data_IF_291660932576
#
_entry.id   IF_291660932576
#
_cell.length_a   1.000
_cell.length_b   1.000
_cell.length_c   1.000
_cell.angle_alpha   90.00
_cell.angle_beta   90.00
_cell.angle_gamma   90.00
#
_symmetry.space_group_name_H-M   'P 1'
#
loop_
_entity.id
_entity.type
_entity.pdbx_description
1 polymer ?
#
# COMPACT_ATOMS: atom_id res chain seq x y z
N UNK A 1 -15.20 13.83 13.14
CA UNK A 1 -15.21 13.36 11.48
C UNK A 1 -15.67 12.18 11.34
N UNK A 2 -14.85 11.01 11.67
CA UNK A 2 -14.88 9.66 11.52
C UNK A 2 -16.44 8.82 11.88
N UNK A 3 -17.12 9.46 13.16
CA UNK A 3 -18.03 9.16 13.90
C UNK A 3 -19.17 8.48 12.35
N UNK A 4 -19.81 9.37 11.75
CA UNK A 4 -21.02 8.62 11.09
C UNK A 4 -20.41 7.69 9.97
N UNK A 5 -19.09 7.18 9.48
CA UNK A 5 -19.14 6.45 8.47
C UNK A 5 -19.21 4.73 9.83
N UNK A 6 -19.13 4.86 11.15
CA UNK A 6 -19.05 4.06 11.88
C UNK A 6 -20.82 3.69 12.76
N UNK A 7 -21.51 4.70 12.27
CA UNK A 7 -22.82 4.95 13.26
C UNK A 7 -23.39 3.80 12.89
N UNK A 8 -24.38 3.03 13.71
CA UNK A 8 -25.22 1.86 13.28
C UNK A 8 -26.19 1.95 12.20
N UNK A 9 -26.33 1.21 11.43
CA UNK A 9 -27.42 1.30 10.36
C UNK A 9 -28.70 0.73 10.97
N UNK A 10 -29.94 1.22 11.06
CA UNK A 10 -30.70 0.41 11.82
C UNK A 10 -31.58 -0.30 11.02
N UNK A 11 -31.24 -1.55 10.80
CA UNK A 11 -32.19 -2.62 10.02
C UNK A 11 -33.72 -2.63 10.09
N UNK A 12 -34.39 -2.28 8.63
CA UNK A 12 -35.86 -2.10 9.05
C UNK A 12 -36.00 -4.13 8.93
N UNK A 13 -37.01 -4.30 9.53
CA UNK A 13 -36.70 -5.42 9.45
C UNK A 13 -38.14 -5.71 9.01
N UNK A 14 -38.14 -7.52 9.05
CA UNK A 14 -39.32 -8.29 7.75
C UNK A 14 -40.44 -8.47 8.98
N UNK A 15 -41.30 -7.97 8.43
CA UNK A 15 -42.67 -8.46 8.87
C UNK A 15 -42.69 -10.10 8.38
N UNK A 16 -43.06 -10.85 9.04
CA UNK A 16 -43.55 -12.10 9.06
C UNK A 16 -44.56 -12.43 9.73
N UNK A 17 -45.31 -13.10 8.97
CA UNK A 17 -46.48 -13.37 9.45
C UNK A 17 -46.05 -15.41 9.96
N UNK A 18 -47.01 -15.07 11.22
CA UNK A 18 -46.86 -16.26 11.83
C UNK A 18 -48.43 -16.75 12.02
N UNK A 19 -48.69 -17.83 12.55
CA UNK A 19 -49.68 -18.62 13.00
C UNK A 19 -49.42 -18.80 14.49
N UNK A 20 -50.05 -18.43 15.17
CA UNK A 20 -50.29 -18.34 16.32
C UNK A 20 -51.12 -19.52 17.58
N UNK A 21 -51.38 -19.99 18.50
CA UNK A 21 -52.29 -20.23 18.97
C UNK A 21 -53.84 -19.48 19.17
N UNK A 22 -54.24 -18.30 18.71
CA UNK A 22 -54.52 -17.13 19.18
C UNK A 22 -54.93 -16.83 17.28
N UNK A 23 -54.38 -17.66 16.28
CA UNK A 23 -54.78 -17.09 14.91
C UNK A 23 -53.53 -16.43 14.46
N UNK A 24 -53.80 -15.47 12.92
CA UNK A 24 -52.51 -15.29 12.31
C UNK A 24 -51.94 -13.83 12.87
N UNK A 25 -50.73 -14.08 13.60
CA UNK A 25 -49.84 -12.62 14.00
C UNK A 25 -49.36 -12.48 13.08
N UNK A 26 -48.89 -10.45 13.09
CA UNK A 26 -47.42 -10.57 12.61
C UNK A 26 -46.46 -9.89 13.53
N UNK A 27 -45.38 -10.41 13.43
CA UNK A 27 -44.31 -10.28 13.82
C UNK A 27 -43.39 -9.49 13.27
N UNK A 28 -42.55 -8.79 13.22
CA UNK A 28 -41.75 -8.25 12.99
C UNK A 28 -40.42 -8.70 13.53
N UNK A 29 -40.14 -9.40 12.76
CA UNK A 29 -38.27 -10.04 12.62
C UNK A 29 -37.22 -9.13 12.29
N UNK A 30 -36.32 -9.15 13.37
CA UNK A 30 -34.83 -8.29 12.75
C UNK A 30 -35.02 -7.01 12.79
N UNK A 31 -36.05 -6.20 12.75
CA UNK A 31 -36.04 -4.55 13.53
C UNK A 31 -35.24 -4.55 14.54
N UNK A 32 -34.54 -3.24 14.62
CA UNK A 32 -33.32 -2.67 15.18
C UNK A 32 -32.14 -2.57 14.88
N UNK A 33 -31.05 -2.12 16.01
CA UNK A 33 -29.96 -2.64 16.22
C UNK A 33 -29.58 -3.96 16.85
N UNK A 34 -29.07 -4.47 16.40
CA UNK A 34 -29.01 -6.05 16.52
C UNK A 34 -28.26 -5.92 17.78
N UNK A 35 -28.53 -6.34 19.01
CA UNK A 35 -27.97 -6.39 20.11
C UNK A 35 -26.28 -7.33 20.49
N UNK A 36 -26.60 -8.46 19.22
CA UNK A 36 -25.56 -9.87 19.91
C UNK A 36 -24.22 -8.94 18.33
N UNK A 37 -23.10 -8.72 19.13
CA UNK A 37 -21.95 -8.77 18.53
C UNK A 37 -20.92 -7.73 19.49
N UNK A 38 -19.70 -8.27 19.48
CA UNK A 38 -18.56 -7.50 19.76
C UNK A 38 -18.91 -6.02 19.83
N UNK A 39 -18.51 -4.99 20.60
CA UNK A 39 -18.28 -3.36 20.24
C UNK A 39 -17.58 -3.27 19.55
N UNK A 40 -17.30 -1.95 18.69
CA UNK A 40 -16.46 -1.56 18.10
C UNK A 40 -15.46 -1.32 18.68
N UNK A 41 -14.44 -0.90 18.91
CA UNK A 41 -13.03 -0.68 19.04
C UNK A 41 -13.25 1.16 19.31
N UNK A 42 -12.90 1.75 20.36
CA UNK A 42 -13.06 3.31 20.18
C UNK A 42 -12.40 3.82 18.85
N UNK A 43 -13.27 4.91 18.26
CA UNK A 43 -12.49 5.49 17.41
C UNK A 43 -11.34 6.33 17.26
N UNK A 44 -10.82 7.12 18.58
CA UNK A 44 -9.59 7.60 19.05
C UNK A 44 -8.80 6.83 19.17
N UNK A 45 -9.04 5.34 19.36
CA UNK A 45 -8.09 4.27 19.45
C UNK A 45 -7.43 4.04 17.96
N UNK A 46 -8.26 3.84 17.50
CA UNK A 46 -8.11 3.55 16.09
C UNK A 46 -7.72 4.45 14.99
N UNK A 47 -7.72 5.95 15.35
CA UNK A 47 -7.35 6.69 14.70
C UNK A 47 -5.81 6.89 15.18
N UNK A 48 -5.54 6.69 16.54
CA UNK A 48 -4.12 7.03 17.13
C UNK A 48 -2.98 5.97 16.70
N UNK A 49 -3.69 4.82 16.34
CA UNK A 49 -2.70 3.49 15.87
C UNK A 49 -2.71 3.83 14.39
N UNK A 50 -3.46 4.56 13.55
CA UNK A 50 -2.92 4.62 12.59
C UNK A 50 -1.70 5.73 12.20
N UNK A 51 -2.35 6.81 12.97
CA UNK A 51 -1.42 8.08 13.13
C UNK A 51 0.51 7.63 13.34
N UNK A 52 0.23 6.57 14.62
CA UNK A 52 1.38 5.75 15.01
C UNK A 52 2.02 5.28 13.95
N UNK A 53 1.08 4.22 13.15
CA UNK A 53 2.11 3.53 12.36
C UNK A 53 2.70 4.82 11.25
N UNK A 54 2.08 5.33 10.68
CA UNK A 54 2.25 6.25 10.20
C UNK A 54 3.71 7.12 10.40
N UNK A 55 3.77 7.88 11.23
CA UNK A 55 4.73 8.81 12.11
C UNK A 55 5.86 7.38 12.36
N UNK A 56 6.36 6.47 12.57
CA UNK A 56 7.50 5.68 12.72
C UNK A 56 7.23 4.53 11.81
N UNK A 57 6.62 4.47 10.56
CA UNK A 57 6.91 3.25 9.52
C UNK A 57 6.67 2.11 9.90
N UNK A 58 5.60 1.74 10.73
CA UNK A 58 5.58 0.34 11.57
C UNK A 58 4.70 -0.64 10.86
N UNK A 59 4.98 -2.01 10.63
CA UNK A 59 4.24 -2.81 10.51
C UNK A 59 2.44 -2.65 11.44
N UNK A 60 1.41 -3.37 10.87
CA UNK A 60 0.68 -3.53 11.92
C UNK A 60 0.33 -4.40 13.01
N UNK A 61 1.61 -5.32 12.41
CA UNK A 61 1.79 -6.20 13.98
C UNK A 61 3.09 -5.06 15.26
N UNK A 62 3.89 -4.98 14.75
CA UNK A 62 4.85 -4.17 15.27
C UNK A 62 4.20 -3.09 16.26
N UNK A 63 3.50 -2.40 15.61
CA UNK A 63 2.65 -1.27 16.09
C UNK A 63 1.74 -1.28 17.31
N UNK A 64 1.25 -2.87 17.54
CA UNK A 64 0.27 -3.30 18.47
C UNK A 64 0.87 -3.60 19.80
N UNK A 65 2.06 -4.46 19.49
CA UNK A 65 3.18 -4.90 20.41
C UNK A 65 4.06 -3.62 21.03
N UNK A 66 4.68 -2.88 20.69
CA UNK A 66 4.98 -1.38 20.58
C UNK A 66 4.02 -0.14 21.35
N UNK A 67 2.95 -0.71 21.20
CA UNK A 67 1.42 -0.17 21.74
C UNK A 67 1.65 -0.27 22.98
N UNK A 68 1.24 -1.51 23.17
CA UNK A 68 1.45 -2.73 24.88
C UNK A 68 2.44 -1.91 25.63
N UNK A 69 3.53 -2.10 25.00
CA UNK A 69 4.74 -1.37 25.96
C UNK A 69 5.15 -0.14 26.04
N UNK A 70 4.08 1.27 25.51
CA UNK A 70 4.26 2.43 25.63
C UNK A 70 3.46 3.32 26.17
N UNK A 71 3.52 3.86 27.19
CA UNK A 71 2.89 4.36 28.17
C UNK A 71 2.05 5.92 27.54
N UNK A 72 3.33 6.37 26.51
CA UNK A 72 2.99 7.31 26.16
C UNK A 72 2.34 7.40 25.01
N UNK A 73 2.14 6.26 24.00
CA UNK A 73 1.31 5.94 23.35
C UNK A 73 0.18 5.77 23.47
N UNK A 74 0.07 4.46 24.29
CA UNK A 74 -1.28 4.44 25.10
C UNK A 74 -1.90 5.70 25.60
N UNK A 75 -1.41 6.96 26.31
CA UNK A 75 -1.81 7.74 26.43
C UNK A 75 -2.43 8.53 25.45
N UNK A 76 -1.88 9.02 24.06
CA UNK A 76 -2.25 9.41 23.18
C UNK A 76 -3.18 8.87 22.48
N UNK A 77 -3.65 7.67 22.54
CA UNK A 77 -4.91 6.79 22.11
C UNK A 77 -6.24 7.04 22.96
N UNK A 78 -5.81 7.42 24.12
CA UNK A 78 -7.34 8.15 25.02
C UNK A 78 -7.06 7.05 26.39
N UNK A 79 -6.08 6.24 26.68
CA UNK A 79 -6.19 5.24 27.71
C UNK A 79 -5.81 5.98 28.90
N UNK A 80 -6.60 6.34 30.00
CA UNK A 80 -6.33 6.63 31.26
C UNK A 80 -5.27 5.62 32.65
N UNK A 81 -5.14 4.80 32.01
CA UNK A 81 -4.61 3.44 32.85
C UNK A 81 -4.08 2.56 32.05
N UNK A 82 -2.36 2.38 32.07
CA UNK A 82 -1.53 1.42 31.72
C UNK A 82 -2.37 0.02 31.17
N UNK A 83 -2.53 -0.41 30.52
CA UNK A 83 -2.49 -1.62 29.85
C UNK A 83 -1.71 -2.31 28.65
N UNK A 84 -1.22 -3.21 29.54
CA UNK A 84 0.01 -4.13 29.05
C UNK A 84 -0.84 -5.37 28.14
N UNK A 85 -2.29 -5.02 27.85
CA UNK A 85 -2.49 -6.20 26.93
C UNK A 85 -2.46 -5.40 25.51
N UNK A 86 -2.33 -6.20 24.14
CA UNK A 86 -2.45 -5.79 23.15
C UNK A 86 -3.89 -4.89 22.78
N UNK A 87 -3.85 -3.72 22.17
CA UNK A 87 -4.75 -2.87 21.99
C UNK A 87 -6.43 -3.50 21.02
N UNK A 88 -5.82 -4.49 19.90
CA UNK A 88 -6.27 -5.07 19.19
C UNK A 88 -5.83 -6.24 18.38
N UNK A 89 -6.28 -6.80 17.74
CA UNK A 89 -5.69 -8.19 16.76
C UNK A 89 -5.05 -7.30 15.62
N UNK A 90 -4.07 -6.99 15.10
CA UNK A 90 -3.68 -6.01 14.03
C UNK A 90 -4.12 -6.32 13.05
N UNK A 91 -4.50 -7.22 12.25
CA UNK A 91 -5.59 -7.19 10.85
C UNK A 91 -6.70 -6.54 11.49
N UNK A 92 -7.24 -6.25 12.50
CA UNK A 92 -8.12 -4.84 12.59
C UNK A 92 -7.89 -3.40 11.95
N UNK A 93 -6.42 -3.07 12.04
CA UNK A 93 -6.04 -2.08 11.52
C UNK A 93 -5.99 -2.03 10.60
N UNK A 94 -6.14 -2.95 9.30
CA UNK A 94 -5.82 -3.30 8.15
C UNK A 94 -7.95 -2.85 7.77
N UNK A 95 -8.41 -3.35 8.75
CA UNK A 95 -9.59 -3.65 8.38
C UNK A 95 -10.49 -2.22 8.61
N UNK A 96 -9.65 -1.73 9.38
CA UNK A 96 -10.27 -0.27 9.94
C UNK A 96 -10.18 0.49 8.68
N UNK A 97 -8.47 0.37 7.70
CA UNK A 97 -8.28 1.48 6.91
C UNK A 97 -9.40 1.32 5.28
N UNK A 98 -9.78 -0.30 5.59
CA UNK A 98 -10.70 -0.58 4.40
C UNK A 98 -11.52 0.39 4.88
N UNK A 99 -12.17 0.12 5.89
CA UNK A 99 -13.63 0.65 6.29
C UNK A 99 -13.37 2.31 6.17
N UNK A 100 -12.40 2.85 6.31
CA UNK A 100 -12.87 4.60 6.16
C UNK A 100 -12.73 4.61 4.50
N UNK A 101 -11.80 4.24 4.55
CA UNK A 101 -11.51 4.44 2.94
C UNK A 101 -10.40 5.37 2.49
N UNK A 102 -10.13 6.03 0.80
CA UNK A 102 -9.42 6.95 0.80
C UNK A 102 -9.87 7.93 1.28
N UNK A 103 -10.99 8.83 1.21
CA UNK A 103 -11.56 9.97 1.95
C UNK A 103 -11.34 10.13 3.46
N UNK A 104 -11.17 9.11 4.42
CA UNK A 104 -11.50 8.94 5.66
C UNK A 104 -9.52 9.12 5.96
N UNK A 105 -9.45 8.67 5.25
CA UNK A 105 -7.30 8.60 5.16
C UNK A 105 -7.05 10.17 5.24
N UNK A 106 -7.70 10.50 3.90
CA UNK A 106 -7.15 12.09 4.01
C UNK A 106 -7.78 13.28 4.94
N UNK A 107 -8.73 13.07 5.57
CA UNK A 107 -9.49 13.85 6.19
C UNK A 107 -8.68 13.71 7.89
N UNK A 108 -8.31 12.32 7.75
CA UNK A 108 -7.45 12.37 9.14
C UNK A 108 -6.45 12.97 9.29
N UNK A 109 -5.91 13.06 7.58
CA UNK A 109 -3.97 13.94 7.40
C UNK A 109 -4.51 15.17 7.31
N UNK A 110 -5.81 15.90 7.19
CA UNK A 110 -6.01 17.38 6.86
C UNK A 110 -6.26 17.46 8.60
N UNK A 111 -6.90 17.18 8.88
CA UNK A 111 -7.24 17.16 10.50
C UNK A 111 -5.68 17.33 11.66
N UNK A 112 -4.63 16.39 11.16
CA UNK A 112 -3.15 16.37 11.38
C UNK A 112 -2.40 17.68 11.17
N UNK A 113 -2.81 17.53 9.64
CA UNK A 113 -2.35 19.03 9.59
C UNK A 113 -3.24 20.87 10.12
N UNK A 114 -3.98 20.44 10.04
CA UNK A 114 -5.02 21.47 10.82
C UNK A 114 -4.47 21.68 12.35
N UNK A 115 -4.28 20.79 13.00
CA UNK A 115 -3.79 20.68 14.26
C UNK A 115 -2.20 21.43 14.50
N UNK A 116 -1.43 20.88 13.65
CA UNK A 116 0.10 21.46 13.45
C UNK A 116 -0.05 22.98 13.33
N UNK A 117 -0.90 23.26 12.28
CA UNK A 117 -0.79 24.86 12.25
C UNK A 117 -1.72 25.35 13.29
N UNK A 118 -2.83 24.76 13.90
CA UNK A 118 -3.34 25.90 15.17
C UNK A 118 -2.57 25.52 16.29
N UNK A 119 -1.29 24.43 16.53
CA UNK A 119 -0.59 24.08 17.46
C UNK A 119 0.97 25.60 17.27
N UNK A 120 0.71 25.98 15.93
CA UNK A 120 2.37 26.73 15.54
C UNK A 120 3.45 25.40 15.11
N UNK A 121 3.15 24.04 15.34
CA UNK A 121 4.31 23.44 15.18
C UNK A 121 4.49 23.60 13.85
N UNK A 122 4.06 24.23 12.56
CA UNK A 122 4.17 24.32 11.11
C UNK A 122 3.87 25.64 10.88
N UNK A 123 5.14 26.38 10.14
CA UNK A 123 5.04 27.86 9.76
C UNK A 123 4.31 27.60 8.49
N UNK A 124 3.43 28.99 8.36
CA UNK A 124 2.86 28.90 6.82
C UNK A 124 3.54 29.01 5.59
N UNK A 125 4.66 29.21 6.05
CA UNK A 125 5.72 29.60 4.70
C UNK A 125 6.47 27.91 4.04
N UNK A 126 6.08 27.38 5.19
CA UNK A 126 6.51 25.56 4.72
C UNK A 126 5.58 25.24 4.03
N UNK A 127 4.08 25.94 3.72
CA UNK A 127 3.62 25.00 2.93
C UNK A 127 3.47 25.75 1.40
N UNK A 128 4.57 26.62 1.19
CA UNK A 128 5.06 26.86 -0.18
C UNK A 128 5.59 26.24 -1.15
N UNK A 129 6.48 25.02 -0.44
CA UNK A 129 7.51 24.38 -1.24
C UNK A 129 6.95 22.99 -0.79
N UNK A 130 6.71 22.28 -1.43
CA UNK A 130 6.45 20.18 -0.57
C UNK A 130 7.72 19.94 -1.86
N UNK A 131 8.35 18.79 -0.78
CA UNK A 131 9.28 18.01 -1.56
C UNK A 131 8.44 16.61 -1.87
N UNK A 132 8.29 16.55 -3.06
CA UNK A 132 8.11 15.00 -2.66
C UNK A 132 8.94 13.96 -3.54
N UNK A 133 9.16 12.95 -2.38
CA UNK A 133 9.92 11.48 -3.07
C UNK A 133 8.95 11.14 -4.11
N UNK A 134 8.91 11.22 -5.52
CA UNK A 134 8.45 10.38 -6.53
C UNK A 134 9.65 9.37 -6.49
N UNK A 135 8.74 7.72 -5.64
CA UNK A 135 9.47 6.90 -5.75
C UNK A 135 9.48 6.06 -7.16
N UNK A 136 8.40 6.63 -8.32
CA UNK A 136 8.49 5.86 -9.92
C UNK A 136 8.42 7.04 -10.56
N UNK A 137 10.16 7.52 -10.74
CA UNK A 137 10.60 8.14 -12.20
C UNK A 137 10.01 6.36 -12.85
N UNK A 138 9.41 6.66 -13.77
CA UNK A 138 10.30 5.77 -15.08
C UNK A 138 10.99 6.00 -15.70
N UNK A 139 12.60 5.45 -14.89
CA UNK A 139 13.58 5.25 -15.64
C UNK A 139 13.76 4.60 -16.41
N UNK A 140 14.17 5.25 -18.19
CA UNK A 140 13.79 4.32 -18.97
C UNK A 140 14.56 3.24 -19.20
N UNK A 141 14.63 2.44 -18.14
CA UNK A 141 15.53 0.91 -18.20
C UNK A 141 14.24 -0.02 -18.55
N UNK A 142 14.89 -0.63 -20.00
CA UNK A 142 14.33 -1.47 -20.42
C UNK A 142 15.08 -2.85 -19.56
N UNK A 143 13.16 -3.41 -19.74
CA UNK A 143 14.27 -5.04 -18.79
C UNK A 143 15.77 -5.40 -18.92
N UNK A 144 16.60 -5.64 -17.97
CA UNK A 144 17.76 -6.03 -18.28
C UNK A 144 18.07 -7.76 -18.97
N UNK A 145 18.35 -7.24 -20.32
CA UNK A 145 18.23 -8.61 -20.96
C UNK A 145 20.07 -8.79 -20.98
N UNK A 146 20.35 -9.77 -20.60
CA UNK A 146 21.87 -10.56 -20.87
C UNK A 146 22.36 -9.85 -21.62
N UNK A 147 21.53 -10.23 -23.35
CA UNK A 147 21.96 -9.73 -24.62
C UNK A 147 22.42 -8.02 -24.85
N UNK A 148 21.62 -7.29 -24.34
CA UNK A 148 21.78 -6.02 -24.51
C UNK A 148 22.55 -5.57 -23.82
N UNK A 149 22.89 -5.77 -22.76
CA UNK A 149 24.32 -5.33 -22.03
C UNK A 149 25.60 -5.90 -22.55
N UNK A 150 25.69 -7.02 -23.02
CA UNK A 150 26.83 -7.83 -24.10
C UNK A 150 26.99 -6.48 -25.00
N UNK A 151 26.16 -6.53 -25.84
CA UNK A 151 26.17 -5.84 -27.41
C UNK A 151 26.88 -4.73 -26.72
N UNK A 152 26.25 -3.63 -25.39
CA UNK A 152 26.83 -2.41 -25.21
C UNK A 152 28.11 -2.74 -24.77
N UNK A 153 28.57 -3.70 -24.19
CA UNK A 153 30.06 -3.82 -23.69
C UNK A 153 31.01 -4.35 -24.84
N UNK A 154 30.43 -4.94 -26.34
CA UNK A 154 31.10 -4.72 -27.39
C UNK A 154 31.61 -3.62 -27.99
N UNK A 155 30.54 -2.44 -28.10
CA UNK A 155 30.65 -1.53 -28.37
C UNK A 155 31.41 -0.32 -27.54
N UNK A 156 31.84 -0.77 -26.83
CA UNK A 156 32.63 0.11 -25.51
C UNK A 156 34.14 -0.60 -26.07
N UNK A 157 34.05 -1.72 -25.75
CA UNK A 157 35.63 -2.70 -25.60
C UNK A 157 36.07 -2.17 -27.43
N UNK A 158 35.22 -2.18 -28.37
CA UNK A 158 35.62 -2.17 -29.82
C UNK A 158 36.22 -0.39 -30.22
N UNK A 159 35.30 0.52 -29.23
CA UNK A 159 35.61 1.70 -29.11
C UNK A 159 36.66 2.21 -28.59
N UNK A 160 36.72 1.40 -27.31
CA UNK A 160 38.37 2.09 -26.40
C UNK A 160 39.73 0.93 -27.00
N UNK A 161 39.47 -0.06 -27.96
CA UNK A 161 40.33 -0.88 -28.99
C UNK A 161 41.46 0.32 -29.56
N UNK A 162 40.09 0.96 -30.50
CA UNK A 162 40.35 1.93 -31.55
C UNK A 162 40.96 2.89 -31.01
N UNK A 163 40.30 3.72 -29.77
CA UNK A 163 41.37 4.52 -29.12
C UNK A 163 42.85 4.13 -28.81
N UNK A 164 43.16 2.88 -28.55
CA UNK A 164 44.66 2.44 -27.98
C UNK A 164 45.38 2.09 -29.22
N UNK A 165 44.58 2.45 -30.26
CA UNK A 165 45.33 1.94 -31.69
C UNK A 165 45.40 0.47 -31.82
N UNK A 166 44.50 -0.18 -31.32
CA UNK A 166 44.74 -1.96 -31.46
C UNK A 166 44.03 -2.49 -32.61
N UNK A 167 44.90 -2.96 -33.24
CA UNK A 167 43.88 -3.91 -34.53
C UNK A 167 43.09 -5.76 -33.99
N UNK A 168 41.60 -5.16 -34.15
CA UNK A 168 41.33 -5.87 -33.73
C UNK A 168 41.08 -7.15 -34.71
N UNK A 169 41.30 -8.43 -35.07
CA UNK A 169 40.90 -9.53 -35.65
C UNK A 169 39.84 -9.61 -36.38
N UNK A 170 38.64 -9.18 -35.38
CA UNK A 170 37.20 -9.31 -34.93
C UNK A 170 36.53 -8.46 -34.39
N UNK A 171 35.00 -7.83 -34.96
CA UNK A 171 34.67 -6.96 -34.19
C UNK A 171 33.32 -7.34 -33.34
N UNK A 172 32.80 -8.27 -34.16
CA UNK A 172 31.64 -9.45 -34.54
C UNK A 172 30.47 -8.37 -35.20
N UNK A 173 30.47 -7.21 -34.93
CA UNK A 173 29.22 -6.35 -35.28
C UNK A 173 28.61 -6.42 -36.26
N UNK A 174 28.74 -7.47 -37.50
CA UNK A 174 27.64 -7.79 -38.23
C UNK A 174 27.26 -8.84 -37.85
N UNK A 175 27.82 -9.92 -37.39
CA UNK A 175 27.19 -11.21 -36.35
C UNK A 175 26.02 -10.82 -35.54
N UNK A 176 26.48 -9.78 -34.75
CA UNK A 176 25.30 -9.51 -33.43
C UNK A 176 24.10 -8.91 -34.25
N UNK A 177 24.53 -7.83 -35.28
CA UNK A 177 23.43 -7.32 -35.69
C UNK A 177 22.68 -8.46 -36.53
N UNK A 178 22.73 -10.21 -37.12
CA UNK A 178 22.03 -10.57 -37.43
C UNK A 178 20.98 -11.53 -36.29
N UNK A 179 22.04 -12.11 -35.40
CA UNK A 179 21.47 -12.13 -34.27
C UNK A 179 20.79 -11.89 -33.97
N UNK A 180 20.68 -10.53 -33.16
CA UNK A 180 19.55 -9.39 -32.66
C UNK A 180 18.60 -9.73 -33.74
N UNK A 181 18.44 -9.69 -34.91
CA UNK A 181 17.24 -9.52 -35.60
C UNK A 181 16.39 -10.94 -35.92
N UNK A 182 17.17 -11.89 -35.79
CA UNK A 182 16.69 -13.43 -35.59
C UNK A 182 16.20 -13.82 -34.06
N UNK A 183 16.58 -13.21 -32.92
CA UNK A 183 16.63 -13.27 -31.79
C UNK A 183 15.00 -12.21 -31.60
N UNK A 184 14.76 -11.42 -31.73
CA UNK A 184 13.48 -10.23 -32.17
C UNK A 184 12.72 -11.28 -32.67
N UNK A 185 12.63 -11.38 -33.61
CA UNK A 185 11.57 -12.28 -34.73
C UNK A 185 11.07 -13.75 -33.79
N UNK A 186 12.41 -14.58 -33.32
CA UNK A 186 11.59 -15.74 -32.69
C UNK A 186 11.08 -15.13 -31.30
N UNK A 187 11.60 -14.29 -30.84
CA UNK A 187 10.56 -13.71 -29.35
C UNK A 187 9.08 -13.13 -30.11
N UNK A 188 8.86 -12.52 -31.07
CA UNK A 188 8.01 -12.16 -30.98
C UNK A 188 6.79 -13.61 -32.19
N UNK A 189 7.61 -14.56 -32.79
CA UNK A 189 7.04 -15.29 -33.21
C UNK A 189 6.56 -16.54 -31.93
N UNK A 190 7.33 -16.30 -30.53
CA UNK A 190 6.93 -16.96 -29.54
C UNK A 190 7.81 -18.74 -29.82
N UNK A 191 8.86 -18.58 -30.49
CA UNK A 191 9.89 -19.89 -30.84
C UNK A 191 11.02 -19.57 -30.04
N UNK A 192 10.14 -19.89 -28.59
CA UNK A 192 11.62 -20.33 -27.59
C UNK A 192 12.42 -21.35 -27.66
N UNK A 193 12.14 -21.97 -28.59
CA UNK A 193 13.18 -23.04 -28.64
C UNK A 193 14.54 -23.11 -29.66
N UNK A 194 14.04 -21.91 -30.60
CA UNK A 194 14.72 -21.23 -31.72
C UNK A 194 15.71 -19.99 -31.14
N UNK A 195 14.46 -19.66 -30.60
CA UNK A 195 15.46 -18.44 -29.13
C UNK A 195 16.57 -18.84 -28.67
N UNK A 196 16.60 -19.66 -27.92
CA UNK A 196 17.50 -20.00 -27.05
C UNK A 196 18.54 -20.72 -27.45
N UNK A 197 18.49 -21.33 -28.89
CA UNK A 197 19.87 -21.54 -29.63
C UNK A 197 20.67 -20.44 -30.48
N UNK A 198 19.91 -19.13 -30.24
CA UNK A 198 20.47 -17.69 -31.12
C UNK A 198 21.14 -17.79 -29.88
N UNK A 199 20.87 -17.26 -28.94
CA UNK A 199 21.84 -16.82 -27.27
C UNK A 199 22.77 -17.81 -26.57
N UNK A 200 22.91 -19.09 -27.16
CA UNK A 200 23.58 -19.67 -26.83
C UNK A 200 25.13 -19.40 -27.69
#
# INVERSE_FOLDING_TARGET
VLAPHFARKVRAGRAVAQHDLFGPSVQVAGAGIAAAGRPRLPIRLMASLLDLKHAYKLSDEELVERWAENVVWQHFSGMAFYEPRLPCDATQVGRFRAAIGEAGVEELLKATIDTAVSSKAIVPAEFERLIVDTTVQEKAIAHPVDWRLMENARHKLVAAAKRAGIALKQTFAKETKTLRRKAGGYAHARQFKRLRKVLK
#
